data_IF_932321199431
#
_entry.id   IF_932321199431
#
_cell.length_a   1.000
_cell.length_b   1.000
_cell.length_c   1.000
_cell.angle_alpha   90.00
_cell.angle_beta   90.00
_cell.angle_gamma   90.00
#
_symmetry.space_group_name_H-M   'P 1'
#
loop_
_entity.id
_entity.type
_entity.pdbx_description
1 polymer ?
#
# COMPACT_ATOMS: atom_id res chain seq x y z
N UNK A 1 10.84 3.88 14.12
CA UNK A 1 9.65 3.78 12.81
C UNK A 1 8.47 3.30 12.83
N UNK A 2 7.54 3.52 12.21
CA UNK A 2 6.35 3.39 12.50
C UNK A 2 6.20 2.39 11.39
N UNK A 3 5.07 1.36 12.15
CA UNK A 3 5.05 0.23 11.49
C UNK A 3 2.71 -0.38 11.45
N UNK A 4 2.60 -0.36 10.15
CA UNK A 4 1.55 -0.38 9.85
C UNK A 4 0.92 -1.56 9.55
N UNK A 5 -0.06 -1.77 10.47
CA UNK A 5 -0.54 -3.32 10.20
C UNK A 5 -1.88 -3.23 8.98
N UNK A 6 -1.14 -4.36 8.02
CA UNK A 6 -1.75 -4.78 6.90
C UNK A 6 -2.63 -5.95 6.62
N UNK A 7 -3.49 -6.53 5.61
CA UNK A 7 -4.38 -7.19 5.23
C UNK A 7 -5.33 -6.50 4.07
N UNK A 8 -5.82 -7.70 3.37
CA UNK A 8 -6.21 -7.60 1.93
C UNK A 8 -7.68 -7.98 2.10
N UNK A 9 -8.10 -8.10 3.25
CA UNK A 9 -9.20 -8.95 3.44
C UNK A 9 -9.77 -10.09 2.84
N UNK A 10 -8.79 -11.55 2.23
CA UNK A 10 -8.75 -12.24 1.45
C UNK A 10 -10.16 -13.37 2.17
N UNK A 11 -10.86 -13.41 0.68
CA UNK A 11 -12.16 -14.47 0.72
C UNK A 11 -11.29 -15.74 0.73
N UNK A 12 -10.12 -16.42 1.26
CA UNK A 12 -9.40 -17.77 0.68
C UNK A 12 -10.15 -19.60 0.79
N UNK A 13 -11.73 -18.95 0.62
CA UNK A 13 -12.12 -20.26 0.77
C UNK A 13 -12.23 -20.89 -0.29
N UNK A 14 -12.68 -19.70 -1.45
CA UNK A 14 -12.39 -19.93 -2.92
C UNK A 14 -11.55 -19.88 -3.77
N UNK A 15 -9.90 -19.79 -3.01
CA UNK A 15 -9.12 -20.39 -3.79
C UNK A 15 -8.35 -21.38 -4.35
N UNK A 16 -9.24 -22.21 -3.55
CA UNK A 16 -8.57 -23.82 -4.05
C UNK A 16 -9.38 -24.10 -4.74
N UNK A 17 -10.80 -23.76 -4.85
CA UNK A 17 -11.34 -24.39 -6.12
C UNK A 17 -11.14 -23.67 -7.31
N UNK A 18 -10.20 -22.90 -7.49
CA UNK A 18 -9.90 -22.23 -9.07
C UNK A 18 -7.99 -22.39 -9.18
N UNK A 19 -8.15 -22.78 -10.42
CA UNK A 19 -6.81 -23.11 -11.25
C UNK A 19 -6.31 -22.13 -11.62
N UNK A 20 -7.56 -20.58 -12.12
CA UNK A 20 -6.92 -19.64 -12.59
C UNK A 20 -6.92 -18.11 -11.72
N UNK A 21 -7.08 -17.26 -12.56
CA UNK A 21 -6.74 -15.79 -11.63
C UNK A 21 -8.36 -15.62 -10.82
N UNK A 22 -7.82 -15.48 -9.48
CA UNK A 22 -8.53 -14.94 -8.76
C UNK A 22 -9.05 -13.59 -8.85
N UNK A 23 -8.75 -12.75 -9.56
CA UNK A 23 -8.78 -11.40 -9.87
C UNK A 23 -9.94 -11.34 -11.55
N UNK A 24 -10.81 -10.30 -11.46
CA UNK A 24 -11.76 -10.04 -12.31
C UNK A 24 -12.79 -11.41 -12.59
N UNK A 25 -12.01 -12.99 -13.08
CA UNK A 25 -12.85 -13.80 -13.33
C UNK A 25 -13.43 -14.62 -12.52
N UNK A 26 -12.98 -14.74 -11.63
CA UNK A 26 -13.60 -15.80 -10.74
C UNK A 26 -15.01 -15.02 -10.21
N UNK A 27 -16.46 -16.29 -10.39
CA UNK A 27 -17.10 -16.24 -10.28
C UNK A 27 -17.82 -15.97 -8.70
N UNK A 28 -18.37 -14.85 -8.36
CA UNK A 28 -19.07 -14.44 -6.92
C UNK A 28 -20.01 -15.30 -7.08
N UNK A 29 -20.27 -16.36 -7.08
CA UNK A 29 -21.00 -17.42 -6.33
C UNK A 29 -20.27 -18.49 -5.71
N UNK A 30 -18.91 -17.78 -5.81
CA UNK A 30 -18.01 -18.96 -5.08
C UNK A 30 -17.98 -18.35 -4.20
N UNK A 31 -18.45 -17.19 -3.26
CA UNK A 31 -18.51 -16.71 -2.09
C UNK A 31 -19.83 -17.31 -1.49
N UNK A 32 -19.64 -17.78 -0.18
CA UNK A 32 -20.69 -17.71 0.53
C UNK A 32 -21.15 -16.50 1.45
N UNK A 33 -21.76 -15.64 1.51
CA UNK A 33 -22.02 -14.45 2.01
C UNK A 33 -22.05 -14.26 3.68
N UNK A 34 -22.26 -16.13 4.39
CA UNK A 34 -22.40 -15.91 5.73
C UNK A 34 -20.78 -16.16 6.24
N UNK A 35 -20.09 -17.11 5.12
CA UNK A 35 -18.57 -16.66 5.73
C UNK A 35 -17.42 -15.81 5.33
N UNK A 36 -17.89 -14.96 4.57
CA UNK A 36 -17.16 -13.58 4.15
C UNK A 36 -17.65 -12.57 5.50
N UNK A 37 -18.97 -12.80 5.75
CA UNK A 37 -19.12 -11.97 7.25
C UNK A 37 -18.19 -12.21 8.60
N UNK A 38 -18.33 -13.41 8.86
CA UNK A 38 -17.31 -13.66 9.90
C UNK A 38 -15.98 -13.80 9.37
N UNK A 39 -15.48 -13.85 8.56
CA UNK A 39 -13.62 -12.85 7.95
C UNK A 39 -13.92 -11.89 8.02
N UNK A 40 -15.02 -10.64 7.66
CA UNK A 40 -14.91 -9.31 7.34
C UNK A 40 -14.93 -9.20 9.03
N UNK A 41 -15.88 -9.66 10.03
CA UNK A 41 -15.35 -8.94 11.66
C UNK A 41 -14.33 -9.64 12.37
N UNK A 42 -13.95 -10.83 12.19
CA UNK A 42 -12.47 -11.10 12.09
C UNK A 42 -11.05 -10.02 12.03
N UNK A 43 -11.41 -9.85 10.67
CA UNK A 43 -10.06 -8.93 10.42
C UNK A 43 -10.35 -7.55 10.85
N UNK A 44 -11.63 -6.98 11.45
CA UNK A 44 -11.75 -5.61 12.22
C UNK A 44 -11.31 -5.78 13.62
N UNK A 45 -11.56 -7.59 14.33
CA UNK A 45 -10.81 -7.59 15.23
C UNK A 45 -9.80 -7.54 15.39
N UNK A 46 -8.79 -8.32 14.37
CA UNK A 46 -7.20 -8.34 14.70
C UNK A 46 -7.09 -6.91 14.36
N UNK A 47 -7.85 -5.86 13.58
CA UNK A 47 -6.77 -4.44 13.18
C UNK A 47 -7.29 -4.19 14.88
N UNK A 48 -8.68 -3.86 15.77
CA UNK A 48 -8.89 -3.68 16.85
C UNK A 48 -7.49 -4.11 17.76
N UNK A 49 -7.23 -5.04 17.90
CA UNK A 49 -5.45 -5.74 18.22
C UNK A 49 -4.37 -5.37 17.87
N UNK A 50 -4.49 -4.74 17.07
CA UNK A 50 -3.47 -3.88 16.07
C UNK A 50 -3.12 -2.91 16.51
N UNK A 51 -4.28 -1.69 16.92
CA UNK A 51 -4.47 -0.74 17.57
C UNK A 51 -4.01 -0.77 19.18
N UNK A 52 -4.29 -2.03 19.70
CA UNK A 52 -4.22 -2.27 21.14
C UNK A 52 -2.84 -2.76 21.59
N UNK A 53 -1.78 -3.15 20.64
CA UNK A 53 -0.58 -3.33 20.89
C UNK A 53 0.21 -2.44 20.04
N UNK A 54 -0.05 -1.46 20.10
CA UNK A 54 0.39 0.07 19.72
C UNK A 54 0.93 0.01 17.98
N UNK A 55 0.07 -1.02 16.91
CA UNK A 55 1.04 -0.79 15.80
C UNK A 55 -0.26 0.27 14.98
N UNK A 56 0.01 1.09 13.89
CA UNK A 56 -1.31 1.63 13.37
C UNK A 56 -1.58 0.65 11.92
N UNK A 57 -2.36 1.18 11.33
CA UNK A 57 -3.61 0.35 10.35
C UNK A 57 -3.36 0.72 9.67
N UNK A 58 -3.07 -0.15 8.10
CA UNK A 58 -2.98 0.84 6.87
C UNK A 58 -4.36 0.12 6.16
N UNK A 59 -5.59 0.04 5.21
CA UNK A 59 -6.05 -0.33 4.70
C UNK A 59 -6.16 -0.08 3.13
N UNK A 60 -6.57 -0.66 2.09
CA UNK A 60 -6.55 -1.05 0.30
C UNK A 60 -7.96 -0.75 -0.31
N UNK A 61 -8.02 -0.87 -1.32
CA UNK A 61 -9.10 -0.90 -1.85
C UNK A 61 -9.07 -1.69 -3.36
N UNK A 62 -9.74 -2.71 -3.61
CA UNK A 62 -9.23 -3.76 -4.41
C UNK A 62 -10.98 -4.33 -4.96
N UNK A 63 -11.19 -4.26 -6.85
CA UNK A 63 -12.77 -5.10 -6.92
C UNK A 63 -12.62 -6.28 -7.90
N UNK A 64 -13.68 -6.89 -7.50
CA UNK A 64 -13.97 -8.21 -8.51
C UNK A 64 -12.45 -9.42 -8.11
N UNK A 65 -12.13 -9.58 -6.72
CA UNK A 65 -11.44 -10.38 -6.75
C UNK A 65 -11.55 -11.11 -4.81
N UNK A 66 -11.09 -11.95 -5.39
CA UNK A 66 -11.37 -12.80 -3.81
C UNK A 66 -9.87 -12.85 -3.39
N UNK A 67 -8.99 -12.14 -3.71
CA UNK A 67 -7.76 -11.77 -2.64
C UNK A 67 -8.16 -10.34 -1.78
N UNK A 68 -9.17 -10.01 -2.02
CA UNK A 68 -9.37 -8.58 -1.42
C UNK A 68 -10.84 -8.50 -1.12
N UNK A 69 -11.02 -8.43 -0.14
CA UNK A 69 -12.78 -8.17 0.04
C UNK A 69 -13.37 -6.32 0.28
N UNK A 70 -12.21 -5.69 0.64
CA UNK A 70 -12.01 -4.34 0.85
C UNK A 70 -12.40 -3.89 -0.44
N UNK A 71 -13.52 -3.61 -1.14
CA UNK A 71 -14.05 -3.08 -2.18
C UNK A 71 -14.50 -1.03 -2.00
N UNK A 72 -14.67 -0.81 -1.06
CA UNK A 72 -15.21 0.63 -0.34
C UNK A 72 -14.27 0.35 0.90
N UNK A 73 -12.74 0.85 0.34
CA UNK A 73 -11.84 1.22 1.82
C UNK A 73 -12.49 2.42 2.56
N UNK A 74 -13.46 3.20 2.18
CA UNK A 74 -13.83 4.10 3.07
C UNK A 74 -14.74 3.53 3.83
N UNK A 75 -15.96 2.63 3.78
CA UNK A 75 -16.32 1.85 4.74
C UNK A 75 -15.74 1.00 6.29
N UNK A 76 -14.78 0.74 5.15
CA UNK A 76 -13.67 0.27 6.54
C UNK A 76 -12.85 1.11 7.38
N UNK A 77 -12.27 2.15 6.75
CA UNK A 77 -11.88 3.00 7.76
C UNK A 77 -12.85 3.77 8.65
N UNK A 78 -14.36 4.01 7.98
CA UNK A 78 -15.36 4.73 8.91
C UNK A 78 -15.24 3.78 10.29
N UNK A 79 -15.91 2.17 9.93
CA UNK A 79 -15.99 1.46 11.24
C UNK A 79 -14.16 1.69 12.24
N UNK A 80 -12.87 1.90 11.31
CA UNK A 80 -11.85 1.69 12.27
C UNK A 80 -11.76 3.15 12.77
N UNK A 81 -12.19 3.95 12.28
CA UNK A 81 -12.11 5.63 13.04
C UNK A 81 -12.79 5.24 14.13
N UNK A 82 -13.90 4.48 14.26
CA UNK A 82 -14.33 4.53 15.38
C UNK A 82 -14.08 3.39 16.46
N UNK A 83 -13.89 2.51 15.67
CA UNK A 83 -13.11 1.45 16.93
C UNK A 83 -12.33 1.43 17.46
N UNK A 84 -11.00 2.12 16.90
CA UNK A 84 -9.24 2.24 16.87
C UNK A 84 -9.44 3.69 18.06
N UNK A 85 -8.53 3.84 18.66
CA UNK A 85 -8.01 5.15 19.42
C UNK A 85 -7.03 5.37 19.48
N UNK A 86 -5.62 4.99 18.71
CA UNK A 86 -4.75 5.74 18.69
C UNK A 86 -4.19 5.45 17.26
N UNK A 87 -4.33 4.35 16.29
CA UNK A 87 -3.71 3.88 15.42
C UNK A 87 -3.82 4.96 14.64
N UNK A 88 -2.72 5.42 13.95
CA UNK A 88 -3.46 5.89 12.61
C UNK A 88 -3.86 5.16 11.44
N UNK A 89 -4.60 6.01 10.34
CA UNK A 89 -5.38 5.26 9.61
C UNK A 89 -4.92 5.21 8.06
N UNK A 90 -4.13 4.73 7.49
CA UNK A 90 -3.28 4.99 6.11
C UNK A 90 -4.53 4.36 4.96
N UNK A 91 -4.85 5.40 4.31
CA UNK A 91 -5.49 4.25 3.22
C UNK A 91 -4.35 4.36 1.77
N UNK A 92 -4.28 3.00 1.68
CA UNK A 92 -3.28 2.90 0.54
C UNK A 92 -3.18 1.37 -0.25
N UNK A 93 -3.65 1.54 -1.59
CA UNK A 93 -4.59 3.12 -2.01
C UNK A 93 -5.52 3.11 -1.98
N UNK A 94 -5.73 4.52 -2.22
CA UNK A 94 -6.84 5.35 -2.68
C UNK A 94 -7.16 5.77 -4.26
N UNK A 95 -7.82 4.46 -4.62
CA UNK A 95 -7.20 4.46 -6.38
C UNK A 95 -8.24 5.64 -7.08
N UNK A 96 -7.79 7.18 -7.49
CA UNK A 96 -8.28 8.38 -8.22
C UNK A 96 -8.46 7.93 -9.39
N UNK A 97 -7.52 7.13 -10.19
CA UNK A 97 -7.71 7.01 -11.28
C UNK A 97 -9.40 5.86 -11.73
N UNK A 98 -10.03 5.48 -10.46
CA UNK A 98 -10.74 4.58 -10.89
C UNK A 98 -12.53 5.34 -10.02
N UNK A 99 -12.00 6.68 -9.71
CA UNK A 99 -13.06 7.83 -9.35
C UNK A 99 -13.00 8.35 -10.20
N UNK A 100 -14.63 8.51 -10.83
CA UNK A 100 -15.25 10.30 -11.02
C UNK A 100 -15.41 11.07 -10.69
N UNK A 101 -15.56 11.00 -9.43
CA UNK A 101 -15.99 12.36 -8.58
C UNK A 101 -15.20 12.87 -7.57
N UNK A 102 -13.63 13.97 -8.17
CA UNK A 102 -12.61 14.03 -6.77
C UNK A 102 -13.82 15.14 -5.39
N UNK A 103 -14.52 15.42 -6.04
CA UNK A 103 -15.19 15.90 -5.01
C UNK A 103 -16.11 15.22 -3.53
N UNK A 104 -16.42 13.89 -4.20
CA UNK A 104 -17.05 12.93 -3.46
C UNK A 104 -15.53 12.44 -2.94
N UNK A 105 -14.48 12.44 -3.16
CA UNK A 105 -13.22 11.61 -2.82
C UNK A 105 -12.67 12.88 -1.59
N UNK A 106 -12.76 14.15 -1.37
CA UNK A 106 -12.30 14.70 -0.50
C UNK A 106 -13.62 14.55 0.17
N UNK A 107 -15.04 14.89 0.15
CA UNK A 107 -15.72 14.89 0.91
C UNK A 107 -15.36 13.44 2.26
N UNK A 108 -15.57 12.23 1.37
CA UNK A 108 -15.35 11.18 2.15
C UNK A 108 -13.96 11.25 2.84
N UNK A 109 -12.87 11.45 2.19
CA UNK A 109 -11.35 11.75 3.11
C UNK A 109 -11.30 12.49 4.02
N UNK A 110 -11.82 13.79 3.96
CA UNK A 110 -12.50 14.76 5.04
C UNK A 110 -13.40 14.46 6.31
N UNK A 111 -14.31 13.71 5.64
CA UNK A 111 -15.33 13.04 7.01
C UNK A 111 -14.61 12.10 7.73
N UNK A 112 -13.72 11.08 7.09
CA UNK A 112 -12.71 10.09 7.79
C UNK A 112 -11.97 10.90 8.61
N UNK A 113 -10.94 11.81 8.51
CA UNK A 113 -10.18 12.62 9.02
C UNK A 113 -10.87 13.37 10.17
N UNK A 114 -11.69 13.90 10.25
CA UNK A 114 -12.75 14.46 11.35
C UNK A 114 -13.04 13.18 12.37
N UNK A 115 -13.79 12.06 11.85
CA UNK A 115 -14.05 11.06 12.52
C UNK A 115 -12.61 10.57 13.31
N UNK A 116 -11.92 10.29 12.73
CA UNK A 116 -10.51 9.71 13.60
C UNK A 116 -9.68 10.77 14.09
N UNK A 117 -10.23 12.07 14.19
CA UNK A 117 -9.67 12.80 14.97
C UNK A 117 -8.41 13.06 14.49
N UNK A 118 -7.72 13.28 13.30
CA UNK A 118 -6.56 13.83 12.76
C UNK A 118 -5.61 12.47 12.43
N UNK A 119 -6.12 11.13 12.34
CA UNK A 119 -5.40 9.94 12.53
C UNK A 119 -5.22 9.71 11.34
N UNK A 120 -6.09 10.23 9.87
CA UNK A 120 -5.97 9.81 8.88
C UNK A 120 -4.67 10.22 7.89
N UNK A 121 -3.74 8.97 7.13
CA UNK A 121 -2.67 9.31 6.20
C UNK A 121 -3.94 9.03 4.77
N UNK A 122 -3.98 10.23 4.01
CA UNK A 122 -4.03 9.54 2.69
C UNK A 122 -3.13 8.90 1.40
N UNK A 123 -3.45 7.88 0.64
CA UNK A 123 -2.71 7.29 0.21
C UNK A 123 -3.14 7.24 -1.44
N UNK A 124 -3.28 8.46 -2.32
CA UNK A 124 -3.04 7.87 -4.01
C UNK A 124 -2.82 7.32 -4.12
N UNK A 125 -3.30 6.77 -5.47
CA UNK A 125 -2.75 5.72 -6.59
C UNK A 125 -3.74 5.96 -7.57
N UNK A 126 -2.77 5.46 -8.83
CA UNK A 126 -3.77 5.57 -10.16
C UNK A 126 -4.82 4.76 -10.46
N UNK A 127 -4.60 3.16 -9.46
CA UNK A 127 -5.59 2.42 -9.54
C UNK A 127 -4.58 1.25 -10.59
N UNK A 128 -4.77 -0.55 -10.09
CA UNK A 128 -4.32 -1.33 -11.04
C UNK A 128 -5.08 -1.51 -12.38
N UNK A 129 -4.43 -1.70 -13.60
CA UNK A 129 -5.40 -2.01 -14.56
C UNK A 129 -6.34 -2.84 -14.90
N UNK A 130 -6.35 -4.42 -14.29
CA UNK A 130 -7.51 -5.43 -14.74
C UNK A 130 -8.71 -4.51 -14.14
N UNK A 131 -8.64 -3.63 -13.00
CA UNK A 131 -9.96 -2.89 -12.52
C UNK A 131 -10.49 -1.86 -13.23
N UNK A 132 -9.47 -1.58 -14.41
CA UNK A 132 -10.18 0.09 -15.13
C UNK A 132 -12.00 -0.40 -15.67
N UNK A 133 -11.82 -1.42 -15.79
CA UNK A 133 -12.91 -2.92 -16.78
C UNK A 133 -14.37 -2.10 -15.78
N UNK A 134 -14.18 -2.40 -14.93
CA UNK A 134 -15.10 -2.65 -13.84
C UNK A 134 -15.54 -1.40 -13.07
N UNK A 135 -14.57 -0.18 -13.00
CA UNK A 135 -15.03 1.35 -12.56
C UNK A 135 -15.70 1.70 -13.03
N UNK A 136 -15.61 1.35 -14.88
CA UNK A 136 -16.35 2.47 -15.42
C UNK A 136 -15.87 3.59 -15.85
N UNK A 137 -14.19 3.75 -15.75
CA UNK A 137 -13.13 4.77 -16.47
C UNK A 137 -12.46 4.51 -17.57
N UNK A 138 -11.95 5.29 -18.36
CA UNK A 138 -11.00 5.30 -19.18
C UNK A 138 -10.01 5.27 -18.98
N UNK A 139 -8.79 4.05 -19.17
CA UNK A 139 -7.73 4.13 -18.99
C UNK A 139 -7.01 5.07 -19.84
N UNK A 140 -7.21 5.83 -21.01
CA UNK A 140 -6.84 6.69 -21.64
C UNK A 140 -6.75 8.08 -20.80
N UNK A 141 -5.15 8.51 -20.92
CA UNK A 141 -5.22 10.39 -19.92
C UNK A 141 -5.58 10.08 -18.48
N UNK A 142 -5.41 9.01 -18.00
CA UNK A 142 -5.62 8.08 -16.45
C UNK A 142 -4.69 9.34 -15.69
N UNK A 143 -3.65 9.58 -15.94
CA UNK A 143 -2.62 10.12 -15.11
C UNK A 143 -2.92 11.70 -15.08
N UNK A 144 -3.46 12.22 -16.26
CA UNK A 144 -4.01 13.74 -16.29
C UNK A 144 -4.76 13.78 -15.42
N UNK A 145 -6.28 13.24 -15.48
CA UNK A 145 -7.39 13.20 -14.92
C UNK A 145 -7.10 12.85 -13.35
N UNK A 146 -5.99 11.62 -12.59
CA UNK A 146 -5.33 11.47 -11.58
C UNK A 146 -4.46 12.89 -11.00
N UNK A 147 -4.01 13.12 -11.70
CA UNK A 147 -3.35 14.29 -10.99
C UNK A 147 -4.26 15.83 -11.08
N UNK A 148 -5.12 16.42 -11.77
CA UNK A 148 -6.08 16.99 -11.68
C UNK A 148 -7.22 16.73 -10.58
N UNK A 149 -7.47 15.46 -10.50
CA UNK A 149 -8.21 15.12 -9.09
C UNK A 149 -7.47 15.41 -7.87
N UNK A 150 -6.16 14.83 -7.98
CA UNK A 150 -5.20 15.13 -7.13
C UNK A 150 -5.34 16.76 -6.12
N UNK A 151 -5.50 17.57 -7.14
CA UNK A 151 -5.11 19.16 -7.30
C UNK A 151 -6.37 19.40 -6.65
N UNK A 152 -7.81 19.19 -7.30
CA UNK A 152 -8.84 19.51 -6.82
C UNK A 152 -9.32 19.30 -5.44
N UNK A 153 -8.91 17.89 -4.90
CA UNK A 153 -9.21 17.60 -4.00
C UNK A 153 -8.32 18.59 -2.70
N UNK A 154 -6.84 18.66 -2.98
CA UNK A 154 -6.03 19.66 -2.12
C UNK A 154 -6.98 21.10 -2.26
N UNK A 155 -7.18 21.57 -3.23
CA UNK A 155 -8.04 22.70 -3.44
C UNK A 155 -9.36 23.10 -2.59
N UNK A 156 -10.06 21.92 -2.44
CA UNK A 156 -11.55 21.56 -1.63
C UNK A 156 -10.61 21.66 -0.01
N UNK A 157 -9.90 20.96 -0.18
CA UNK A 157 -9.31 20.84 1.58
C UNK A 157 -8.85 22.21 2.00
N UNK A 158 -8.38 23.03 1.19
CA UNK A 158 -7.84 24.17 1.72
C UNK A 158 -8.19 25.63 1.70
N UNK A 159 -9.59 25.38 0.85
CA UNK A 159 -10.33 26.29 0.83
C UNK A 159 -11.74 26.53 2.04
N UNK A 160 -10.95 27.75 2.42
CA UNK A 160 -11.67 27.44 3.69
C UNK A 160 -13.03 29.07 3.99
N UNK A 161 -12.72 29.85 2.90
CA UNK A 161 -13.93 31.27 2.63
C UNK A 161 -14.81 30.85 2.11
N UNK A 162 -15.55 31.79 0.80
CA UNK A 162 -16.24 31.36 0.05
C UNK A 162 -16.16 30.46 -0.64
N UNK A 163 -17.23 29.61 -1.28
CA UNK A 163 -17.30 28.63 -2.12
C UNK A 163 -16.35 28.94 -3.36
N UNK A 164 -15.87 28.39 -4.24
CA UNK A 164 -15.62 27.91 -5.47
C UNK A 164 -15.49 27.87 -6.55
N UNK A 165 -15.55 28.05 -7.76
CA UNK A 165 -15.70 27.26 -9.17
C UNK A 165 -14.37 26.61 -9.39
N UNK A 166 -14.35 25.04 -10.05
CA UNK A 166 -13.10 24.82 -11.07
C UNK A 166 -13.59 24.24 -12.56
N UNK A 167 -12.74 24.95 -13.15
CA UNK A 167 -12.96 24.78 -14.07
C UNK A 167 -11.57 24.38 -15.06
N UNK A 168 -11.55 22.87 -14.96
CA UNK A 168 -10.02 21.92 -15.23
C UNK A 168 -10.71 21.45 -16.80
N UNK A 169 -9.57 20.97 -16.81
CA UNK A 169 -9.70 19.77 -18.13
C UNK A 169 -10.57 18.40 -18.33
N UNK A 170 -10.60 17.64 -16.92
CA UNK A 170 -11.61 16.66 -16.84
C UNK A 170 -12.94 17.16 -16.22
N UNK A 171 -12.95 17.75 -15.22
CA UNK A 171 -13.32 18.15 -14.13
C UNK A 171 -14.03 19.72 -13.85
N UNK A 172 -15.73 20.11 -14.13
CA UNK A 172 -15.97 21.02 -13.92
C UNK A 172 -16.83 21.37 -12.72
N UNK A 173 -16.60 22.26 -11.58
CA UNK A 173 -17.60 22.02 -10.66
C UNK A 173 -18.12 23.80 -10.38
N UNK A 174 -18.59 24.28 -9.74
CA UNK A 174 -19.73 25.11 -9.08
C UNK A 174 -19.82 25.36 -7.52
N UNK A 175 -19.46 25.97 -7.04
CA UNK A 175 -19.92 26.51 -5.81
C UNK A 175 -19.27 25.16 -4.67
N UNK A 176 -17.93 25.16 -5.00
CA UNK A 176 -17.67 23.91 -4.33
C UNK A 176 -17.25 24.88 -2.56
N UNK A 177 -17.60 23.94 -1.88
CA UNK A 177 -17.63 24.14 -0.21
C UNK A 177 -17.65 22.52 0.57
N UNK A 178 -16.51 22.59 0.90
CA UNK A 178 -16.18 20.76 1.90
C UNK A 178 -17.31 20.96 2.90
N UNK A 179 -17.55 20.41 3.28
CA UNK A 179 -17.96 19.88 4.54
C UNK A 179 -18.31 18.48 4.98
N UNK A 180 -17.66 17.79 6.01
CA UNK A 180 -16.85 18.54 6.77
C UNK A 180 -15.49 18.98 6.44
N UNK A 181 -14.76 20.28 6.92
CA UNK A 181 -13.54 20.62 6.34
C UNK A 181 -12.36 19.29 7.37
N UNK A 182 -11.40 18.99 6.58
CA UNK A 182 -10.27 18.20 7.35
C UNK A 182 -9.84 18.69 8.74
N UNK A 183 -9.85 17.48 9.54
CA UNK A 183 -8.91 17.96 11.12
C UNK A 183 -7.61 18.21 11.16
N UNK A 184 -7.07 18.01 10.17
CA UNK A 184 -5.43 18.04 10.06
C UNK A 184 -5.20 19.24 8.80
N UNK A 185 -4.73 20.17 9.31
CA UNK A 185 -4.04 21.32 8.68
C UNK A 185 -2.63 21.24 7.97
N UNK A 186 -2.54 21.71 6.30
CA UNK A 186 -3.75 22.38 6.05
C UNK A 186 -4.51 20.89 5.18
N UNK A 187 -3.88 19.63 5.36
CA UNK A 187 -4.94 18.39 5.00
C UNK A 187 -4.15 17.08 5.69
N UNK A 188 -4.35 15.76 5.75
CA UNK A 188 -3.70 14.86 6.65
C UNK A 188 -2.34 14.76 5.74
N UNK A 189 -1.96 13.62 5.81
CA UNK A 189 -0.51 13.13 4.91
C UNK A 189 -0.44 12.46 3.72
N UNK A 190 0.01 12.98 3.22
CA UNK A 190 -0.03 12.48 1.47
C UNK A 190 1.02 11.57 1.06
N UNK A 191 0.72 10.10 0.65
CA UNK A 191 1.46 9.03 0.47
C UNK A 191 0.95 8.25 -1.09
N UNK A 192 1.84 7.95 -1.68
CA UNK A 192 1.61 7.74 -3.24
C UNK A 192 2.78 6.01 -3.15
N UNK A 193 2.49 5.16 -4.39
CA UNK A 193 3.16 4.05 -4.43
C UNK A 193 3.77 4.27 -5.80
N UNK A 194 5.03 3.35 -6.01
CA UNK A 194 5.61 3.33 -7.79
C UNK A 194 6.33 2.71 -7.53
N UNK A 195 6.42 1.67 -9.00
CA UNK A 195 7.71 1.31 -9.60
C UNK A 195 8.20 1.86 -10.28
N UNK A 196 8.01 3.01 -10.80
CA UNK A 196 9.00 3.79 -12.11
C UNK A 196 9.85 4.74 -11.25
N UNK A 197 11.37 5.02 -11.74
CA UNK A 197 11.94 5.86 -11.01
C UNK A 197 11.51 6.89 -11.13
N UNK A 198 11.31 6.95 -12.74
CA UNK A 198 10.12 8.60 -12.84
C UNK A 198 9.60 9.44 -11.87
N UNK A 199 8.53 8.26 -11.71
CA UNK A 199 7.63 8.72 -10.75
C UNK A 199 7.76 8.84 -9.31
N UNK A 200 9.02 8.07 -9.46
CA UNK A 200 9.48 8.29 -7.63
C UNK A 200 10.23 9.26 -7.57
N UNK A 201 10.91 9.83 -8.85
CA UNK A 201 11.30 11.41 -8.53
C UNK A 201 10.23 11.89 -8.30
N UNK A 202 9.29 12.23 -9.26
CA UNK A 202 8.15 13.23 -9.02
C UNK A 202 7.74 13.79 -7.68
N UNK A 203 7.13 12.42 -6.92
CA UNK A 203 6.94 12.12 -5.64
C UNK A 203 8.25 13.00 -4.81
N UNK A 204 9.30 12.30 -5.32
CA UNK A 204 10.08 13.27 -4.10
C UNK A 204 9.93 15.19 -4.12
N UNK A 205 9.87 15.38 -5.50
CA UNK A 205 9.50 16.82 -5.97
C UNK A 205 8.52 17.45 -4.97
N UNK A 206 7.60 16.45 -4.64
CA UNK A 206 6.35 16.96 -4.02
C UNK A 206 6.13 16.64 -2.76
N UNK A 207 7.65 16.16 -2.11
CA UNK A 207 7.47 15.47 -0.91
C UNK A 207 6.78 14.58 -0.06
N UNK A 208 5.51 13.92 -1.08
CA UNK A 208 4.68 12.99 -0.36
C UNK A 208 5.26 11.82 0.53
N UNK A 209 4.70 10.53 1.31
CA UNK A 209 5.34 9.75 1.55
C UNK A 209 5.47 8.79 0.37
N UNK A 210 6.39 7.73 -0.19
CA UNK A 210 6.55 7.33 -1.17
C UNK A 210 6.57 5.95 -0.25
N UNK A 211 6.37 4.73 -1.08
CA UNK A 211 5.92 3.48 -0.44
C UNK A 211 6.28 2.57 -1.51
N UNK A 212 7.02 1.72 -1.56
CA UNK A 212 7.39 0.38 -2.38
C UNK A 212 6.50 -0.71 -1.92
N UNK A 213 5.82 -1.34 -2.83
CA UNK A 213 4.89 -2.84 -2.28
C UNK A 213 5.61 -4.16 -2.86
N UNK A 214 6.39 -5.03 -2.20
CA UNK A 214 6.63 -6.63 -2.38
C UNK A 214 8.19 -6.03 -3.72
N UNK A 215 9.33 -5.15 -3.65
CA UNK A 215 9.65 -4.88 -4.67
C UNK A 215 11.19 -5.68 -4.58
N UNK A 216 11.31 -5.90 -2.75
CA UNK A 216 12.70 -6.40 -2.41
C UNK A 216 13.87 -5.15 -2.14
N UNK A 217 14.81 -5.77 -2.16
CA UNK A 217 15.92 -4.88 -2.15
C UNK A 217 15.95 -3.84 -3.63
N UNK A 218 15.11 -4.41 -4.77
CA UNK A 218 14.97 -3.31 -5.93
C UNK A 218 14.32 -2.31 -5.74
N UNK A 219 13.54 -1.79 -4.05
CA UNK A 219 13.37 -0.77 -3.62
C UNK A 219 14.80 0.32 -3.51
N UNK A 220 15.60 0.39 -3.81
CA UNK A 220 16.86 0.75 -3.59
C UNK A 220 17.03 2.14 -4.42
N UNK A 221 16.82 1.79 -5.50
CA UNK A 221 17.14 2.32 -6.76
C UNK A 221 15.44 3.26 -7.22
N UNK A 222 14.58 2.98 -6.33
CA UNK A 222 13.74 3.49 -5.98
C UNK A 222 13.37 5.20 -5.39
N UNK A 223 13.99 4.64 -4.20
CA UNK A 223 14.47 5.40 -3.00
C UNK A 223 15.62 6.21 -3.28
N UNK A 224 16.53 6.37 -4.14
CA UNK A 224 17.50 7.23 -4.52
C UNK A 224 17.01 7.74 -6.01
N UNK A 225 15.94 7.42 -6.93
CA UNK A 225 15.38 8.51 -7.42
C UNK A 225 14.43 9.42 -6.70
N UNK A 226 13.90 9.25 -5.85
CA UNK A 226 12.64 10.00 -4.90
C UNK A 226 13.85 11.11 -4.18
N UNK A 227 15.04 11.10 -3.54
CA UNK A 227 16.34 11.60 -2.80
C UNK A 227 16.28 12.62 -4.05
N UNK A 228 16.70 12.11 -4.83
CA UNK A 228 17.05 13.21 -6.33
C UNK A 228 16.05 13.98 -6.70
N UNK A 229 14.75 13.69 -6.32
CA UNK A 229 13.68 14.40 -6.85
C UNK A 229 13.91 15.29 -5.58
N UNK A 230 13.71 15.18 -4.49
CA UNK A 230 13.71 15.90 -3.51
C UNK A 230 14.31 17.02 -2.35
N UNK A 231 15.47 16.76 -3.15
CA UNK A 231 16.87 17.82 -3.03
C UNK A 231 16.73 18.64 -4.02
N UNK A 232 16.18 18.23 -5.30
CA UNK A 232 16.51 19.32 -6.90
C UNK A 232 15.04 20.44 -6.13
N UNK A 233 14.52 20.46 -5.32
CA UNK A 233 13.37 21.28 -4.91
C UNK A 233 14.25 22.14 -3.62
N UNK A 234 15.66 22.26 -3.93
CA UNK A 234 15.97 23.08 -2.54
C UNK A 234 15.90 22.62 -1.13
N UNK A 235 15.57 21.63 -1.03
CA UNK A 235 15.13 20.74 0.38
C UNK A 235 16.84 20.02 0.82
N UNK A 236 16.73 19.81 1.96
CA UNK A 236 17.92 18.78 2.53
C UNK A 236 17.38 17.69 2.43
N UNK A 237 18.59 16.77 2.62
CA UNK A 237 18.28 15.09 2.02
C UNK A 237 16.84 14.76 2.83
N UNK A 238 15.97 14.07 2.53
CA UNK A 238 14.47 13.98 3.19
C UNK A 238 14.82 12.86 4.80
N UNK A 239 14.52 13.31 5.23
CA UNK A 239 13.96 12.12 6.56
C UNK A 239 13.97 10.33 6.27
N UNK A 240 13.70 9.49 6.99
CA UNK A 240 13.32 8.39 6.87
C UNK A 240 12.24 7.99 6.65
N UNK A 241 11.23 8.71 7.47
CA UNK A 241 10.25 9.17 7.46
C UNK A 241 8.86 8.91 5.96
N UNK A 242 9.35 9.78 4.87
CA UNK A 242 9.61 10.07 3.89
C UNK A 242 9.32 8.65 3.06
N UNK A 243 10.21 7.52 3.54
CA UNK A 243 10.31 6.16 2.81
C UNK A 243 9.72 5.06 3.62
N UNK A 244 8.26 4.08 2.83
CA UNK A 244 7.71 2.98 3.88
C UNK A 244 7.68 2.13 2.52
N UNK A 245 7.71 0.82 3.33
CA UNK A 245 8.04 -0.55 2.25
C UNK A 245 7.22 -1.35 3.25
N UNK A 246 6.23 -2.16 1.67
CA UNK A 246 5.62 -3.06 2.11
C UNK A 246 6.22 -4.70 2.26
N UNK A 247 6.33 -5.15 3.24
CA UNK A 247 6.72 -6.67 3.45
C UNK A 247 6.00 -7.60 3.98
N UNK A 248 6.31 -8.87 3.69
CA UNK A 248 5.19 -9.88 4.90
C UNK A 248 6.07 -10.28 6.09
N UNK A 249 5.28 -10.68 7.12
CA UNK A 249 5.78 -10.56 8.61
C UNK A 249 5.38 -12.37 8.47
N UNK A 250 5.93 -12.57 9.48
CA UNK A 250 5.30 -14.47 9.68
C UNK A 250 7.04 -14.26 11.01
N UNK A 251 6.48 -13.68 12.04
CA UNK A 251 7.17 -13.89 13.56
C UNK A 251 6.45 -14.78 14.89
N UNK A 252 7.44 -16.02 14.95
CA UNK A 252 7.07 -16.69 16.09
C UNK A 252 8.39 -17.20 16.84
N UNK A 253 7.87 -17.58 18.03
CA UNK A 253 8.78 -17.67 19.36
C UNK A 253 10.03 -19.02 18.92
N UNK A 254 9.61 -19.88 17.57
CA UNK A 254 11.39 -20.09 16.85
C UNK A 254 10.84 -20.40 15.56
N UNK A 255 11.80 -20.54 14.73
CA UNK A 255 11.91 -20.38 13.56
C UNK A 255 11.13 -21.62 13.15
N UNK A 256 10.52 -22.60 13.24
CA UNK A 256 9.53 -23.86 12.60
C UNK A 256 8.19 -23.49 12.51
N UNK A 257 7.95 -23.09 13.48
CA UNK A 257 6.44 -22.09 13.84
C UNK A 257 6.56 -20.97 13.02
N UNK A 258 7.71 -20.21 12.57
CA UNK A 258 7.65 -19.25 11.97
C UNK A 258 8.02 -19.48 10.45
N UNK A 259 8.26 -20.36 9.70
CA UNK A 259 8.04 -21.08 8.57
C UNK A 259 7.26 -21.55 8.42
N UNK A 260 6.26 -22.15 9.32
CA UNK A 260 4.79 -22.94 9.24
C UNK A 260 3.76 -21.82 8.79
N UNK A 261 3.94 -20.68 9.42
CA UNK A 261 3.25 -19.51 9.18
C UNK A 261 3.82 -18.45 7.74
N UNK A 262 4.74 -18.64 7.41
CA UNK A 262 5.25 -18.18 6.53
C UNK A 262 5.08 -19.09 5.07
N UNK A 263 4.55 -20.25 5.29
CA UNK A 263 3.90 -20.85 3.90
C UNK A 263 2.62 -20.16 3.93
N UNK A 264 1.71 -19.62 4.80
CA UNK A 264 0.19 -19.63 4.45
C UNK A 264 0.00 -18.10 3.69
N UNK A 265 1.55 -17.04 4.48
CA UNK A 265 1.15 -15.97 4.19
C UNK A 265 2.11 -15.97 2.66
N UNK A 266 2.96 -17.09 2.50
CA UNK A 266 3.68 -16.67 0.77
C UNK A 266 2.38 -17.42 -0.02
N UNK A 267 0.51 -17.72 0.23
CA UNK A 267 0.42 -18.41 -0.68
C UNK A 267 -0.69 -17.36 -0.96
N UNK A 268 -0.52 -16.19 -0.10
CA UNK A 268 -1.11 -14.61 -1.22
C UNK A 268 -0.44 -14.28 -2.24
N UNK A 269 0.85 -14.44 -1.85
CA UNK A 269 1.81 -13.35 -2.87
C UNK A 269 1.77 -14.39 -4.19
N UNK A 270 2.27 -16.18 -4.28
CA UNK A 270 1.77 -17.27 -5.09
C UNK A 270 0.69 -17.04 -6.05
N UNK A 271 -0.62 -16.41 -5.50
CA UNK A 271 -2.13 -16.56 -5.89
C UNK A 271 -2.34 -14.88 -6.37
N UNK A 272 -2.24 -14.01 -5.77
CA UNK A 272 -2.74 -12.40 -6.22
C UNK A 272 -2.42 -12.11 -7.07
N UNK A 273 -1.16 -12.61 -7.93
CA UNK A 273 -0.38 -11.81 -9.13
C UNK A 273 -0.75 -11.88 -10.30
N UNK A 274 -1.78 -13.37 -9.83
CA UNK A 274 -2.34 -13.78 -11.20
C UNK A 274 -3.49 -13.50 -12.31
N UNK A 275 -3.32 -12.67 -12.98
CA UNK A 275 -4.22 -11.77 -13.35
C UNK A 275 -3.98 -12.22 -15.17
N UNK A 276 -5.41 -12.56 -15.87
CA UNK A 276 -5.58 -13.18 -17.02
C UNK A 276 -4.82 -11.68 -17.73
N UNK A 277 -4.16 -12.79 -18.70
CA UNK A 277 -3.64 -11.93 -20.40
C UNK A 277 -3.89 -10.81 -20.65
N UNK A 278 -5.37 -10.52 -21.21
CA UNK A 278 -6.20 -9.53 -21.26
C UNK A 278 -6.84 -8.48 -20.45
N UNK A 279 -6.16 -8.69 -19.50
CA UNK A 279 -6.50 -7.45 -17.96
C UNK A 279 -5.31 -7.09 -17.50
N UNK A 280 -4.17 -7.31 -17.76
CA UNK A 280 -2.85 -7.25 -17.44
C UNK A 280 -2.40 -5.67 -17.66
N UNK A 281 -2.57 -5.63 -18.93
CA UNK A 281 -2.76 -3.81 -19.22
C UNK A 281 -3.96 -3.63 -20.48
N UNK A 282 -4.87 -3.33 -20.34
CA UNK A 282 -5.89 -2.57 -21.13
C UNK A 282 -4.79 -1.41 -22.40
N UNK A 283 -5.47 -1.28 -23.35
CA UNK A 283 -5.17 -0.46 -24.00
C UNK A 283 -5.30 1.23 -23.39
N UNK A 284 -4.05 1.93 -23.53
CA UNK A 284 -3.94 3.20 -22.66
C UNK A 284 -4.01 3.56 -21.42
N UNK A 285 -3.80 2.43 -21.04
CA UNK A 285 -3.27 2.22 -19.48
C UNK A 285 -1.32 2.86 -19.16
N UNK A 286 -0.69 2.48 -20.18
CA UNK A 286 0.42 2.66 -20.36
C UNK A 286 0.75 3.77 -21.65
N UNK A 287 2.05 4.77 -20.81
CA UNK A 287 1.97 5.14 -22.37
C UNK A 287 2.45 4.76 -23.25
N UNK A 288 2.64 4.94 -24.40
CA UNK A 288 3.39 4.66 -25.86
C UNK A 288 4.80 4.51 -25.12
N UNK A 289 5.52 4.91 -25.22
CA UNK A 289 7.15 4.74 -24.37
C UNK A 289 7.50 3.86 -23.39
N UNK A 290 6.42 3.92 -22.39
CA UNK A 290 6.04 2.45 -21.39
C UNK A 290 6.24 1.53 -22.01
N UNK A 291 5.30 1.72 -22.45
CA UNK A 291 4.68 0.06 -23.89
C UNK A 291 6.38 -0.34 -24.86
N UNK A 292 6.75 0.73 -25.40
CA UNK A 292 8.07 0.15 -25.93
C UNK A 292 9.23 -0.20 -24.87
N UNK A 293 9.25 0.61 -24.25
CA UNK A 293 9.96 -0.21 -22.68
C UNK A 293 9.94 -1.92 -22.87
N UNK A 294 8.65 -1.67 -22.50
CA UNK A 294 8.06 -3.38 -21.93
C UNK A 294 8.75 -4.12 -23.56
N UNK A 295 8.48 -3.79 -24.03
CA UNK A 295 8.35 -4.69 -25.43
C UNK A 295 9.78 -4.89 -25.67
N UNK A 296 10.81 -3.85 -25.34
CA UNK A 296 12.58 -3.92 -25.34
C UNK A 296 13.06 -4.65 -24.25
N UNK A 297 12.02 -4.94 -23.33
CA UNK A 297 12.71 -5.88 -21.98
C UNK A 297 12.91 -4.68 -21.14
N UNK A 298 13.07 -3.47 -21.47
CA UNK A 298 14.03 -2.72 -20.37
C UNK A 298 12.92 -2.48 -19.05
N UNK A 299 11.86 -2.78 -19.25
CA UNK A 299 10.59 -2.17 -18.02
C UNK A 299 10.16 -3.59 -17.19
N UNK A 300 10.91 -4.35 -17.08
CA UNK A 300 10.88 -5.06 -16.49
C UNK A 300 10.79 -4.77 -14.70
N UNK A 301 9.79 -4.34 -13.62
CA UNK A 301 10.00 -4.36 -12.30
C UNK A 301 10.44 -5.44 -11.89
N UNK A 302 11.80 -5.61 -11.60
CA UNK A 302 12.37 -6.86 -11.19
C UNK A 302 12.18 -7.18 -9.59
N UNK A 303 11.39 -7.70 -9.34
CA UNK A 303 11.44 -7.79 -7.63
C UNK A 303 12.79 -8.86 -7.67
N UNK A 304 13.81 -8.70 -6.66
CA UNK A 304 15.02 -9.64 -6.12
C UNK A 304 15.50 -9.30 -5.21
N UNK A 305 16.69 -9.94 -5.32
CA UNK A 305 17.92 -10.52 -4.03
C UNK A 305 18.75 -9.00 -4.40
N UNK A 306 19.76 -9.12 -2.96
CA UNK A 306 20.90 -7.76 -3.38
C UNK A 306 21.89 -8.16 -3.98
N UNK A 307 21.79 -9.84 -4.70
CA UNK A 307 22.60 -9.46 -5.79
C UNK A 307 22.09 -10.43 -7.13
N UNK A 308 20.79 -8.86 -7.39
CA UNK A 308 20.37 -8.92 -8.42
C UNK A 308 19.68 -10.12 -9.20
N UNK A 309 19.48 -11.32 -8.36
CA UNK A 309 18.63 -12.92 -8.80
C UNK A 309 17.49 -12.27 -9.01
N UNK A 310 16.62 -12.64 -9.83
CA UNK A 310 15.12 -11.97 -10.33
C UNK A 310 14.61 -13.15 -9.05
N UNK A 311 13.20 -13.03 -8.60
CA UNK A 311 12.24 -13.99 -7.96
C UNK A 311 11.46 -13.73 -9.10
N UNK A 312 10.79 -14.85 -9.23
CA UNK A 312 9.50 -15.26 -9.99
C UNK A 312 8.42 -15.69 -8.84
N UNK A 313 7.56 -14.52 -8.79
CA UNK A 313 6.59 -14.56 -7.28
C UNK A 313 5.75 -15.78 -7.33
N UNK A 314 5.44 -16.75 -8.76
CA UNK A 314 4.68 -17.67 -8.65
C UNK A 314 5.23 -18.89 -8.24
N UNK A 315 6.09 -19.02 -8.31
CA UNK A 315 7.25 -20.22 -7.85
C UNK A 315 8.23 -19.66 -6.41
N UNK A 316 8.19 -18.73 -6.35
CA UNK A 316 9.23 -18.79 -4.99
C UNK A 316 8.88 -19.51 -3.97
N UNK A 317 9.65 -20.18 -3.51
CA UNK A 317 9.50 -20.49 -1.86
C UNK A 317 9.64 -19.42 -0.62
N UNK A 318 9.74 -20.18 0.58
CA UNK A 318 9.11 -19.11 1.37
C UNK A 318 11.11 -18.48 1.64
N UNK A 319 12.29 -19.26 1.33
CA UNK A 319 13.56 -18.70 1.72
C UNK A 319 13.23 -17.27 0.37
N UNK A 320 13.41 -18.38 -0.52
CA UNK A 320 13.75 -16.84 -2.04
C UNK A 320 12.71 -15.42 -1.59
N UNK A 321 11.76 -15.67 -0.59
CA UNK A 321 11.19 -14.53 -0.70
C UNK A 321 11.64 -13.83 0.73
N UNK A 322 12.46 -14.30 1.29
CA UNK A 322 13.36 -13.90 2.53
C UNK A 322 14.53 -13.39 1.64
N UNK A 323 15.34 -14.23 1.07
CA UNK A 323 16.51 -13.77 -0.16
C UNK A 323 16.25 -12.09 -0.49
N UNK A 324 15.24 -12.30 -1.03
CA UNK A 324 14.64 -10.89 -1.42
C UNK A 324 14.15 -10.17 -0.77
N UNK A 325 13.92 -9.96 0.98
CA UNK A 325 13.46 -9.31 1.82
C UNK A 325 12.14 -9.06 1.29
N UNK A 326 11.53 -9.41 0.43
CA UNK A 326 9.63 -9.68 0.35
C UNK A 326 9.39 -9.89 1.90
N UNK A 327 9.55 -10.95 1.97
CA UNK A 327 9.07 -11.29 3.35
C UNK A 327 10.21 -11.21 4.86
N UNK A 328 10.37 -11.13 5.85
CA UNK A 328 10.72 -11.08 6.59
C UNK A 328 10.21 -11.86 7.52
N UNK A 329 10.93 -12.87 8.07
CA UNK A 329 10.56 -14.51 9.13
C UNK A 329 11.75 -15.06 9.84
N UNK A 330 10.97 -15.11 11.04
CA UNK A 330 11.65 -15.83 12.13
C UNK A 330 11.21 -15.27 13.53
N UNK A 331 12.18 -16.04 14.34
CA UNK A 331 12.27 -15.41 15.67
C UNK A 331 12.15 -14.31 15.45
N UNK A 332 12.30 -13.45 16.87
CA UNK A 332 11.76 -11.40 17.04
C UNK A 332 13.11 -11.18 16.44
N UNK A 333 14.33 -12.20 17.03
CA UNK A 333 15.70 -11.88 16.51
C UNK A 333 16.02 -11.13 15.39
N UNK A 334 15.50 -12.43 14.36
CA UNK A 334 15.83 -12.89 12.74
C UNK A 334 14.75 -11.72 12.37
N UNK A 335 13.97 -11.29 12.71
CA UNK A 335 12.66 -10.46 11.58
C UNK A 335 13.45 -9.20 12.31
N UNK A 336 14.21 -8.63 13.31
CA UNK A 336 14.51 -7.23 13.37
C UNK A 336 15.62 -7.86 12.46
N UNK A 337 16.08 -8.54 12.83
CA UNK A 337 17.89 -8.29 12.20
C UNK A 337 17.29 -7.85 10.26
N UNK A 338 16.66 -8.84 9.99
CA UNK A 338 16.14 -8.67 8.69
C UNK A 338 15.59 -7.13 7.85
N UNK A 339 15.11 -6.72 9.03
CA UNK A 339 14.62 -5.19 8.67
C UNK A 339 15.48 -4.30 8.86
N UNK A 340 15.97 -4.38 9.74
CA UNK A 340 17.76 -3.45 9.80
C UNK A 340 18.32 -3.62 8.68
N UNK A 341 18.46 -4.78 7.94
CA UNK A 341 19.35 -5.24 7.23
C UNK A 341 18.62 -4.34 5.87
N UNK A 342 17.57 -4.62 5.68
CA UNK A 342 17.16 -4.08 4.28
C UNK A 342 16.82 -2.59 4.44
N UNK A 343 16.80 -2.17 5.81
CA UNK A 343 17.22 -0.91 5.89
C UNK A 343 18.67 0.52 5.75
N UNK A 344 19.18 -0.74 6.39
CA UNK A 344 20.68 -0.42 5.56
C UNK A 344 21.07 -0.41 4.07
N UNK A 345 20.57 -1.60 3.72
CA UNK A 345 20.72 -2.17 2.06
C UNK A 345 20.08 -0.32 1.27
N UNK A 346 18.35 -0.05 1.63
CA UNK A 346 17.89 0.97 1.16
C UNK A 346 18.19 2.82 1.22
N UNK A 347 19.37 2.47 2.80
CA UNK A 347 19.67 4.06 3.16
C UNK A 347 18.72 4.52 3.83
N UNK A 348 17.55 3.81 4.15
CA UNK A 348 16.77 4.09 5.69
C UNK A 348 15.20 4.05 5.45
N UNK A 349 14.76 3.98 6.21
CA UNK A 349 13.19 3.29 5.64
C UNK A 349 12.16 3.88 7.16
N UNK A 350 11.45 4.80 7.52
CA UNK A 350 11.05 5.44 8.43
C UNK A 350 9.30 4.87 9.01
N UNK A 351 8.91 3.74 7.83
CA UNK A 351 7.49 2.69 7.72
C UNK A 351 7.28 1.91 6.97
N UNK A 352 7.03 0.74 8.11
CA UNK A 352 6.94 -0.62 7.60
C UNK A 352 5.66 -0.84 7.06
N UNK A 353 5.11 -1.19 6.03
CA UNK A 353 3.83 -1.42 6.24
C UNK A 353 3.82 -3.19 6.30
N UNK A 354 3.59 -3.52 7.31
CA UNK A 354 3.60 -4.54 7.75
C UNK A 354 2.21 -6.00 7.51
N UNK A 355 2.08 -6.53 6.45
CA UNK A 355 1.08 -7.87 5.90
C UNK A 355 1.54 -9.21 7.11
N UNK A 356 1.09 -8.73 8.59
CA UNK A 356 1.31 -9.19 9.02
C UNK A 356 0.08 -10.71 9.14
N UNK A 357 -0.83 -10.63 8.60
CA UNK A 357 -1.94 -11.39 7.96
C UNK A 357 -2.18 -11.19 6.16
N UNK A 358 -2.10 -12.85 5.74
CA UNK A 358 -2.17 -12.61 4.41
C UNK A 358 -2.63 -14.19 4.30
N UNK A 359 -3.05 -14.51 2.62
CA UNK A 359 -3.61 -15.91 2.65
C UNK A 359 -4.65 -16.48 3.47
N UNK A 360 -4.25 -17.55 4.19
CA UNK A 360 -5.23 -18.13 5.22
C UNK A 360 -4.99 -18.82 6.24
N UNK A 361 -3.73 -17.81 6.80
CA UNK A 361 -3.11 -17.91 8.20
C UNK A 361 -4.37 -17.36 9.34
N UNK A 362 -4.13 -18.46 10.18
CA UNK A 362 -5.55 -18.67 11.43
C UNK A 362 -5.76 -17.55 12.11
N UNK A 363 -6.57 -16.83 12.80
CA UNK A 363 -6.96 -15.91 13.29
C UNK A 363 -5.89 -15.83 14.84
N UNK A 364 -5.78 -17.12 15.54
CA UNK A 364 -5.01 -17.13 16.49
C UNK A 364 -3.25 -16.88 15.87
N UNK A 365 -2.92 -18.08 15.15
CA UNK A 365 -1.36 -17.45 14.67
C UNK A 365 -1.36 -16.24 14.20
N UNK A 366 -2.27 -15.60 13.52
CA UNK A 366 -2.54 -14.00 13.29
C UNK A 366 -2.45 -13.23 14.52
N UNK A 367 -3.00 -13.15 15.71
CA UNK A 367 -3.33 -12.59 17.00
C UNK A 367 -1.61 -13.15 17.47
N UNK A 368 -0.85 -13.82 17.22
CA UNK A 368 0.57 -14.05 18.17
C UNK A 368 1.19 -13.67 17.64
N UNK A 369 1.25 -13.56 16.04
CA UNK A 369 1.98 -12.89 15.14
C UNK A 369 2.62 -11.67 15.51
N UNK A 370 0.73 -10.85 15.42
CA UNK A 370 0.80 -9.09 15.62
C UNK A 370 1.62 -8.94 16.77
N UNK A 371 1.03 -9.59 18.17
CA UNK A 371 1.15 -9.52 19.80
C UNK A 371 3.21 -9.84 19.51
N UNK A 372 3.38 -11.19 19.47
CA UNK A 372 5.03 -10.76 19.83
C UNK A 372 5.27 -9.91 18.76
N UNK A 373 5.35 -9.77 17.55
CA UNK A 373 6.03 -8.44 16.62
C UNK A 373 6.37 -7.19 17.69
N UNK A 374 4.78 -6.53 18.18
CA UNK A 374 4.48 -5.76 18.81
C UNK A 374 5.25 -5.50 20.09
N UNK A 375 5.37 -6.70 21.35
CA UNK A 375 6.37 -7.20 22.26
C UNK A 375 7.93 -6.84 22.05
N UNK A 376 8.46 -7.53 20.83
CA UNK A 376 9.94 -8.53 20.88
C UNK A 376 10.23 -6.81 19.38
N UNK A 377 10.20 -6.92 18.60
CA UNK A 377 10.63 -6.57 17.53
C UNK A 377 10.41 -4.90 17.33
N UNK A 378 8.98 -4.33 17.38
CA UNK A 378 8.63 -3.30 17.53
C UNK A 378 8.87 -1.69 18.25
N UNK A 379 9.22 -2.45 19.12
CA UNK A 379 10.46 -1.61 20.26
C UNK A 379 11.64 -0.97 20.30
N UNK A 380 12.43 -2.43 19.77
CA UNK A 380 13.67 -1.90 18.70
C UNK A 380 14.03 -1.42 17.84
N UNK A 381 12.85 -1.14 16.69
CA UNK A 381 12.58 -0.69 15.57
C UNK A 381 12.10 0.91 15.99
N UNK A 382 11.77 1.15 17.07
CA UNK A 382 11.83 2.34 17.78
C UNK A 382 12.83 3.00 18.12
N UNK A 383 13.28 2.32 18.88
CA UNK A 383 15.38 2.54 18.81
C UNK A 383 16.09 2.50 17.98
N UNK A 384 15.86 2.05 17.05
CA UNK A 384 16.81 2.04 15.69
C UNK A 384 17.00 2.89 14.93
N UNK A 385 18.21 3.56 14.73
CA UNK A 385 18.68 4.79 14.20
C UNK A 385 18.97 4.22 12.77
N UNK A 386 17.89 5.32 12.07
CA UNK A 386 18.01 5.20 11.00
C UNK A 386 19.50 5.59 10.14
N UNK A 387 20.03 5.07 9.08
CA UNK A 387 21.29 5.65 8.30
C UNK A 387 20.68 6.52 7.77
N UNK A 388 21.90 7.38 8.11
CA UNK A 388 21.88 8.86 7.17
C UNK A 388 22.51 8.79 5.80
N UNK A 389 21.27 8.99 4.96
CA UNK A 389 21.55 8.72 3.12
C UNK A 389 22.51 10.00 3.05
N UNK A 390 23.72 9.27 2.70
CA UNK A 390 24.58 9.97 2.08
C UNK A 390 24.11 10.59 0.39
N UNK A 391 24.47 12.07 0.49
CA UNK A 391 24.01 13.52 -0.30
C UNK A 391 24.42 12.37 -1.73
N UNK A 392 23.12 12.44 -2.89
CA UNK A 392 22.89 11.48 -4.04
C UNK A 392 24.39 12.47 -5.06
N UNK A 393 25.50 11.81 -5.53
CA UNK A 393 26.54 12.40 -6.38
C UNK A 393 25.84 13.27 -7.20
N UNK A 394 26.30 14.59 -7.50
CA UNK A 394 26.14 15.25 -8.50
C UNK A 394 25.87 14.74 -9.65
N UNK A 395 25.20 14.76 -10.60
CA UNK A 395 24.86 14.02 -11.79
C UNK A 395 25.25 15.16 -12.87
#
# INVERSE_FOLDING_TARGET
>A
MRVYQFTEQPYFPAWSQHDGSLRVNLPNARMDPRIAADLLHRYYDEWGIADEVGLDIMVNEHHSTATCMSSTCIVGLSILARITRRARLLVLGYPLGHRPDPLRCAEELATIDVMSRGRLDMGFIKGVPYEFPVSNQNPVGVMDRFWESHDFILKAMTSHGAPFNWEGEHFHYRQVNLWPRPWQEPYPPIWSTTGSRANARVLGEKGYVMATLGTGFASRPLFDAYRTGYVAMGRPAPSADRFAYLGLVAVASDEKTARQRAEFVAGYVRSSHIVAPQFRNPPGYLSIEDNVRILRGEARQRTGTKDGRFIDMHGASVQDLIDAAIMFCGTPDQVYAQIVEFCEYCGGMGNLLMMGHAGSLSHEDTVDNLTLFAREVLPRLKEYKQPRPEAPAAA
#
